data_IF_424003325181
#
_entry.id   IF_424003325181
#
_cell.length_a   1.000
_cell.length_b   1.000
_cell.length_c   1.000
_cell.angle_alpha   90.00
_cell.angle_beta   90.00
_cell.angle_gamma   90.00
#
_symmetry.space_group_name_H-M   'P 1'
#
loop_
_entity.id
_entity.type
_entity.pdbx_description
1 polymer ?
#
# COMPACT_ATOMS: atom_id res chain seq x y z
N UNK A 1 -19.36 -1.17 -7.98
CA UNK A 1 -19.30 -2.77 -6.71
C UNK A 1 -17.68 -2.88 -7.40
N UNK A 2 -16.90 -3.14 -6.72
CA UNK A 2 -15.64 -3.53 -6.72
C UNK A 2 -15.46 -5.22 -7.18
N UNK A 3 -14.51 -5.37 -8.58
CA UNK A 3 -14.33 -6.65 -8.67
C UNK A 3 -12.97 -7.19 -8.34
N UNK A 4 -13.30 -7.59 -7.27
CA UNK A 4 -11.96 -8.06 -6.69
C UNK A 4 -12.16 -9.72 -7.10
N UNK A 5 -10.74 -10.34 -7.84
CA UNK A 5 -10.92 -11.91 -7.27
C UNK A 5 -10.72 -12.36 -5.89
N UNK A 6 -12.01 -13.03 -5.32
CA UNK A 6 -12.28 -13.41 -3.97
C UNK A 6 -11.16 -14.47 -3.67
N UNK A 7 -10.52 -15.12 -4.76
CA UNK A 7 -9.64 -16.36 -4.61
C UNK A 7 -7.89 -15.68 -3.76
N UNK A 8 -8.18 -14.46 -4.21
CA UNK A 8 -6.33 -14.03 -4.05
C UNK A 8 -6.46 -12.93 -2.94
N UNK A 9 -5.78 -13.03 -1.50
CA UNK A 9 -5.68 -12.45 -0.51
C UNK A 9 -4.72 -11.18 -1.05
N UNK A 10 -5.17 -10.15 -0.60
CA UNK A 10 -4.42 -8.62 -1.08
C UNK A 10 -4.84 -7.85 -2.97
N UNK A 11 -5.59 -9.22 -3.38
CA UNK A 11 -6.29 -8.68 -4.45
C UNK A 11 -6.82 -7.15 -4.30
N UNK A 12 -6.54 -6.14 -5.65
CA UNK A 12 -7.19 -5.05 -5.22
C UNK A 12 -7.78 -4.29 -6.15
N UNK A 13 -8.92 -3.05 -6.37
CA UNK A 13 -9.67 -2.49 -7.00
C UNK A 13 -9.43 -1.13 -6.75
N UNK A 14 -9.51 0.12 -8.17
CA UNK A 14 -9.44 0.86 -8.09
C UNK A 14 -10.98 2.02 -8.31
N UNK A 15 -11.71 1.97 -7.24
CA UNK A 15 -12.69 2.69 -7.33
C UNK A 15 -12.67 3.88 -7.62
N UNK A 16 -13.51 5.24 -8.36
CA UNK A 16 -13.65 6.44 -8.74
C UNK A 16 -14.84 7.21 -8.55
N UNK A 17 -14.94 7.67 -7.31
CA UNK A 17 -15.93 8.34 -6.98
C UNK A 17 -15.92 9.95 -6.53
N UNK A 18 -15.88 10.48 -7.78
CA UNK A 18 -15.80 11.82 -7.72
C UNK A 18 -14.62 12.41 -8.07
N UNK A 19 -13.70 13.07 -6.91
CA UNK A 19 -12.56 13.45 -6.65
C UNK A 19 -11.92 12.60 -6.01
N UNK A 20 -12.52 11.62 -5.80
CA UNK A 20 -11.65 10.41 -4.64
C UNK A 20 -11.60 9.18 -5.43
N UNK A 21 -10.10 8.32 -5.69
CA UNK A 21 -10.01 7.31 -6.04
C UNK A 21 -9.33 6.46 -4.51
N UNK A 22 -10.38 5.43 -4.84
CA UNK A 22 -10.02 4.81 -3.52
C UNK A 22 -9.42 3.72 -3.98
N UNK A 23 -8.69 2.93 -3.13
CA UNK A 23 -7.76 1.76 -3.64
C UNK A 23 -8.37 0.75 -2.52
N UNK A 24 -9.17 0.22 -3.38
CA UNK A 24 -10.23 -1.14 -2.23
C UNK A 24 -8.95 -2.25 -2.34
N UNK A 25 -8.96 -3.27 -1.05
CA UNK A 25 -7.37 -3.83 -0.93
C UNK A 25 -8.68 -5.08 -0.46
N UNK A 26 -8.56 -6.29 -0.72
CA UNK A 26 -9.50 -7.69 -0.51
C UNK A 26 -8.70 -8.12 0.67
N UNK A 27 -8.53 -8.57 1.74
CA UNK A 27 -8.22 -9.31 2.97
C UNK A 27 -8.90 -10.03 3.96
N UNK A 28 -10.63 -10.78 2.73
CA UNK A 28 -11.78 -11.49 3.59
C UNK A 28 -10.80 -12.87 4.09
N UNK A 29 -9.75 -13.84 3.42
CA UNK A 29 -9.00 -14.99 3.56
C UNK A 29 -8.07 -14.10 4.15
N UNK A 30 -7.56 -13.14 4.69
CA UNK A 30 -6.38 -12.74 5.65
C UNK A 30 -6.78 -13.19 7.10
N UNK A 31 -5.62 -13.70 7.96
CA UNK A 31 -5.89 -14.03 9.23
C UNK A 31 -5.73 -13.40 9.98
N UNK A 32 -4.84 -12.67 9.92
CA UNK A 32 -5.02 -10.98 10.68
C UNK A 32 -6.20 -9.71 10.42
N UNK A 33 -6.16 -8.88 11.29
CA UNK A 33 -6.47 -8.03 11.33
C UNK A 33 -5.64 -7.05 9.87
N UNK A 34 -5.94 -6.04 8.71
CA UNK A 34 -5.77 -5.15 8.23
C UNK A 34 -5.20 -4.22 9.08
N UNK A 35 -4.52 -4.09 9.60
CA UNK A 35 -3.80 -2.79 10.16
C UNK A 35 -2.41 -2.63 9.34
N UNK A 36 -2.54 -1.35 8.70
CA UNK A 36 -1.12 -1.19 8.01
C UNK A 36 0.33 -0.56 9.27
N UNK A 37 -0.88 0.39 10.45
CA UNK A 37 0.40 0.34 11.93
C UNK A 37 0.94 -0.53 12.08
N UNK A 38 -0.10 -2.20 12.65
CA UNK A 38 0.53 -2.71 13.46
C UNK A 38 1.38 -4.19 12.84
N UNK A 39 0.20 -4.32 11.77
CA UNK A 39 1.24 -5.21 10.62
C UNK A 39 1.92 -5.53 9.57
N UNK A 40 3.11 -5.79 9.86
CA UNK A 40 4.24 -5.49 8.91
C UNK A 40 3.93 -5.89 7.32
N UNK A 41 3.18 -7.39 7.27
CA UNK A 41 2.46 -7.34 5.97
C UNK A 41 1.70 -6.76 5.12
N UNK A 42 0.64 -6.30 6.42
CA UNK A 42 -0.22 -4.87 5.87
C UNK A 42 0.56 -3.83 4.68
N UNK A 43 1.28 -3.57 5.95
CA UNK A 43 2.17 -2.57 5.91
C UNK A 43 3.17 -2.63 4.29
N UNK A 44 3.77 -3.80 4.18
CA UNK A 44 4.92 -3.61 2.64
C UNK A 44 3.63 -3.93 1.40
N UNK A 45 2.56 -4.52 1.73
CA UNK A 45 1.72 -4.92 0.41
C UNK A 45 0.96 -3.63 -0.06
N UNK A 46 0.68 -2.60 1.08
CA UNK A 46 0.05 -1.27 0.98
C UNK A 46 0.98 -0.54 0.58
N UNK A 47 2.23 -0.57 0.38
CA UNK A 47 3.46 0.21 -0.03
C UNK A 47 3.17 0.10 -1.36
N UNK A 48 3.52 -1.57 -2.03
CA UNK A 48 3.70 -1.79 -3.16
C UNK A 48 2.53 -1.36 -4.17
N UNK A 49 1.46 -1.69 -3.22
CA UNK A 49 0.18 -1.11 -4.35
C UNK A 49 0.44 0.56 -4.47
N UNK A 50 0.83 1.10 -3.59
CA UNK A 50 0.61 2.95 -3.69
C UNK A 50 1.89 2.81 -4.78
N UNK A 51 2.77 2.14 -4.39
CA UNK A 51 3.94 2.60 -5.99
C UNK A 51 3.29 2.04 -7.41
N UNK A 52 2.02 1.23 -7.23
CA UNK A 52 1.24 1.03 -8.52
C UNK A 52 0.39 2.02 -8.86
N UNK A 53 -0.52 2.30 -7.75
CA UNK A 53 -1.79 2.82 -8.35
C UNK A 53 -1.30 4.87 -6.96
N UNK A 54 -0.52 5.26 -7.73
CA UNK A 54 -0.12 6.66 -7.35
C UNK A 54 -0.92 7.72 -6.83
N UNK A 55 -2.63 7.75 -7.58
CA UNK A 55 -3.22 8.90 -7.08
C UNK A 55 -4.24 8.15 -6.05
N UNK A 56 -4.49 7.20 -5.34
CA UNK A 56 -4.95 7.11 -4.46
C UNK A 56 -5.26 8.19 -3.27
N UNK A 57 -6.58 8.45 -3.03
CA UNK A 57 -6.90 9.45 -2.18
C UNK A 57 -7.24 8.83 -0.96
N UNK A 58 -8.02 7.59 -0.98
CA UNK A 58 -8.30 6.67 -0.08
C UNK A 58 -8.14 5.24 0.12
N UNK A 59 -7.53 4.78 1.11
CA UNK A 59 -7.41 3.01 1.14
C UNK A 59 -8.60 2.59 2.08
N UNK A 60 -9.22 1.40 1.43
CA UNK A 60 -10.15 0.53 2.02
C UNK A 60 -9.98 -1.05 1.88
N UNK A 61 -9.46 -1.71 3.30
CA UNK A 61 -9.02 -2.90 3.54
C UNK A 61 -10.81 -3.43 3.48
N UNK A 62 -11.21 -4.73 2.58
CA UNK A 62 -12.30 -5.23 3.07
C UNK A 62 -11.93 -6.53 3.52
N UNK A 63 -12.48 -6.44 4.49
CA UNK A 63 -12.89 -7.62 5.11
C UNK A 63 -14.00 -8.36 5.85
N UNK A 64 -14.24 -8.60 7.17
CA UNK A 64 -15.83 -8.60 8.32
C UNK A 64 -16.30 -7.17 7.96
N UNK A 65 -15.51 -6.76 8.15
CA UNK A 65 -15.84 -4.81 8.44
C UNK A 65 -14.62 -4.25 7.30
N UNK A 66 -15.12 -2.85 7.03
CA UNK A 66 -14.08 -1.92 6.14
C UNK A 66 -13.49 -1.36 6.69
N UNK A 67 -12.21 -1.16 6.57
CA UNK A 67 -11.20 -0.29 7.39
C UNK A 67 -10.57 0.70 6.56
N UNK A 68 -11.33 2.08 6.84
CA UNK A 68 -10.76 2.99 5.86
C UNK A 68 -9.23 4.16 6.41
N UNK A 69 -9.05 4.41 5.48
CA UNK A 69 -7.37 5.34 5.50
C UNK A 69 -7.71 6.30 4.62
N UNK A 70 -7.97 8.06 5.21
CA UNK A 70 -7.89 9.15 4.69
C UNK A 70 -6.96 9.74 3.67
N UNK A 71 -6.95 10.76 3.22
CA UNK A 71 -6.04 11.28 2.43
C UNK A 71 -4.81 11.46 3.00
N UNK A 72 -5.04 11.83 4.64
CA UNK A 72 -3.88 12.23 5.18
C UNK A 72 -2.46 11.47 5.54
N UNK A 73 -3.93 10.25 5.82
CA UNK A 73 -2.84 8.60 6.44
C UNK A 73 -2.36 8.37 5.18
N UNK A 74 -3.08 7.96 3.71
CA UNK A 74 -2.71 7.58 2.09
C UNK A 74 -1.25 8.41 1.79
N UNK A 75 -1.49 10.03 2.19
CA UNK A 75 0.17 10.58 2.22
C UNK A 75 1.15 10.10 2.86
N UNK A 76 1.06 9.92 3.92
CA UNK A 76 2.30 9.29 4.69
C UNK A 76 2.56 7.75 4.26
N UNK A 77 1.69 6.78 3.89
CA UNK A 77 2.05 5.78 3.73
C UNK A 77 2.85 5.94 2.58
N UNK A 78 2.15 6.19 1.69
CA UNK A 78 2.96 6.69 0.16
C UNK A 78 4.14 7.04 0.11
N UNK A 79 4.89 8.49 1.55
CA UNK A 79 5.89 8.86 1.66
C UNK A 79 6.98 8.20 2.07
N UNK A 80 6.79 6.84 3.24
CA UNK A 80 7.27 5.65 3.22
C UNK A 80 7.41 4.71 2.30
N UNK A 81 6.47 4.41 1.28
CA UNK A 81 6.94 3.51 0.17
C UNK A 81 7.91 4.15 -0.85
N UNK A 82 7.20 5.35 -1.09
CA UNK A 82 8.43 6.44 -1.87
C UNK A 82 9.72 6.17 -1.67
N UNK A 83 10.07 6.38 -0.21
CA UNK A 83 11.33 6.71 -0.24
C UNK A 83 12.22 5.46 0.25
N UNK A 84 11.76 4.12 0.67
CA UNK A 84 11.65 3.21 0.88
C UNK A 84 11.85 2.39 -0.61
N UNK A 85 11.28 2.88 -1.82
CA UNK A 85 11.68 2.40 -3.19
C UNK A 85 12.90 3.25 -3.73
N UNK A 86 13.20 4.68 -3.23
CA UNK A 86 14.37 5.14 -3.70
C UNK A 86 15.89 4.41 -2.72
N UNK A 87 15.63 4.16 -1.80
CA UNK A 87 16.56 4.18 -0.85
C UNK A 87 16.82 2.34 -1.80
N UNK A 88 15.95 1.72 -2.08
CA UNK A 88 16.93 -0.33 -2.35
C UNK A 88 17.10 0.64 -3.91
N UNK A 89 16.70 1.77 -4.72
CA UNK A 89 17.56 2.10 -5.98
C UNK A 89 18.52 2.35 -6.18
N UNK A 90 19.14 3.04 -4.74
CA UNK A 90 20.20 3.58 -4.50
C UNK A 90 21.33 2.78 -4.12
N UNK A 91 20.82 1.77 -3.73
CA UNK A 91 21.54 0.54 -2.91
C UNK A 91 23.20 0.10 -3.57
N UNK A 92 22.80 0.34 -5.22
CA UNK A 92 24.01 0.40 -6.20
C UNK A 92 24.96 1.80 -5.80
N UNK A 93 24.29 2.78 -5.25
CA UNK A 93 25.53 3.60 -5.29
C UNK A 93 26.39 3.43 -3.73
N UNK A 94 25.88 2.39 -2.62
CA UNK A 94 25.54 2.64 -1.21
C UNK A 94 26.91 1.74 -0.94
N UNK A 95 26.71 0.66 -2.14
CA UNK A 95 27.77 -0.30 -2.56
C UNK A 95 29.00 -0.45 -2.35
N UNK A 96 30.14 -0.29 -1.58
CA UNK A 96 31.96 -0.65 -2.05
C UNK A 96 31.99 0.47 -2.58
N UNK A 97 31.48 1.27 -3.19
CA UNK A 97 32.33 2.30 -3.90
C UNK A 97 32.90 3.80 -3.02
N UNK A 98 32.30 3.79 -1.57
CA UNK A 98 32.14 5.04 -0.91
C UNK A 98 33.17 5.33 0.22
N UNK A 99 33.69 4.35 0.58
CA UNK A 99 34.81 3.96 1.82
C UNK A 99 36.63 3.78 1.36
N UNK A 100 36.74 4.24 0.05
CA UNK A 100 38.07 4.27 -0.50
C UNK A 100 38.76 5.66 -0.24
N UNK A 101 39.12 5.72 1.21
CA UNK A 101 40.16 6.82 1.08
C UNK A 101 41.64 6.64 1.02
#
# INVERSE_FOLDING_TARGET
MPLFDKNKPFSYDVVREGEDIILMINCEEYSKLPSIEDDPVTMAKTCDLLLEVRNATKIVFTQKRNYEYDYSQVQLVRGIAFLYNQLIKRKDIIGYGAFVF
#
